data_IF_888700868366
#
_entry.id   IF_888700868366
#
_cell.length_a   1.000
_cell.length_b   1.000
_cell.length_c   1.000
_cell.angle_alpha   90.00
_cell.angle_beta   90.00
_cell.angle_gamma   90.00
#
_symmetry.space_group_name_H-M   'P 1'
#
loop_
_entity.id
_entity.type
_entity.pdbx_description
1 polymer ?
#
# COMPACT_ATOMS: atom_id res chain seq x y z
N UNK A 1 24.41 73.76 -24.16
CA UNK A 1 24.42 72.81 -25.01
C UNK A 1 22.77 71.74 -25.04
N UNK A 2 22.25 71.60 -25.53
CA UNK A 2 21.04 71.14 -25.36
C UNK A 2 21.08 70.07 -26.93
N UNK A 3 20.67 68.91 -26.69
CA UNK A 3 20.09 68.10 -27.81
C UNK A 3 19.98 66.53 -27.23
N UNK A 4 18.35 66.83 -28.36
CA UNK A 4 17.27 65.97 -27.70
C UNK A 4 17.95 64.77 -29.38
N UNK A 5 17.28 63.54 -28.91
CA UNK A 5 16.66 62.08 -30.18
C UNK A 5 18.01 61.50 -30.84
N UNK A 6 17.76 60.49 -30.97
CA UNK A 6 16.83 59.67 -31.23
C UNK A 6 17.49 58.08 -31.61
N UNK A 7 16.81 56.74 -31.55
CA UNK A 7 17.13 55.98 -32.48
C UNK A 7 16.79 54.15 -31.71
N UNK A 8 15.94 53.87 -32.43
CA UNK A 8 15.39 52.77 -31.81
C UNK A 8 16.34 51.72 -31.96
N UNK A 9 16.54 50.47 -31.54
CA UNK A 9 15.83 48.98 -32.51
C UNK A 9 15.82 47.38 -31.14
N UNK A 10 14.78 47.08 -31.75
CA UNK A 10 14.31 45.60 -31.13
C UNK A 10 15.80 44.86 -30.69
N UNK A 11 15.35 44.06 -29.86
CA UNK A 11 14.89 43.03 -30.01
C UNK A 11 14.88 41.62 -28.83
N UNK A 12 14.10 40.66 -28.63
CA UNK A 12 14.48 39.89 -27.43
C UNK A 12 14.95 39.61 -26.23
N UNK A 13 14.23 39.51 -25.20
CA UNK A 13 13.95 39.39 -23.87
C UNK A 13 13.39 38.08 -23.38
N UNK A 14 13.27 37.09 -24.23
CA UNK A 14 12.57 35.95 -24.76
C UNK A 14 12.48 35.24 -23.08
N UNK A 15 11.12 34.90 -22.36
CA UNK A 15 10.93 34.41 -21.82
C UNK A 15 12.01 33.34 -21.14
N UNK A 16 12.09 33.79 -19.60
CA UNK A 16 13.10 32.48 -18.93
C UNK A 16 11.87 31.30 -18.25
N UNK A 17 11.02 31.18 -19.10
CA UNK A 17 10.29 30.16 -18.66
C UNK A 17 10.08 28.99 -19.74
N UNK A 18 10.44 27.71 -19.95
CA UNK A 18 10.23 26.51 -18.71
C UNK A 18 10.96 25.65 -19.16
N UNK A 19 12.34 25.75 -19.19
CA UNK A 19 13.22 24.44 -20.04
C UNK A 19 13.49 23.66 -18.01
N UNK A 20 12.78 23.40 -17.87
CA UNK A 20 12.26 22.17 -16.81
C UNK A 20 12.79 21.10 -17.63
N UNK A 21 14.15 20.60 -17.84
CA UNK A 21 13.91 19.19 -18.82
C UNK A 21 12.79 18.29 -18.11
N UNK A 22 11.93 17.85 -19.18
CA UNK A 22 11.19 16.58 -18.63
C UNK A 22 11.37 15.98 -17.97
N UNK A 23 11.88 15.37 -16.91
CA UNK A 23 12.62 14.41 -16.34
C UNK A 23 11.45 13.38 -16.67
N UNK A 24 12.39 12.43 -17.02
CA UNK A 24 11.81 11.19 -17.67
C UNK A 24 10.89 10.61 -16.51
N UNK A 25 9.60 10.55 -17.05
CA UNK A 25 8.65 9.98 -16.04
C UNK A 25 8.67 8.84 -15.91
N UNK A 26 8.72 7.94 -14.70
CA UNK A 26 8.61 6.35 -14.35
C UNK A 26 7.56 5.98 -13.33
N UNK A 27 7.58 4.55 -14.11
CA UNK A 27 6.61 3.82 -13.14
C UNK A 27 7.24 2.53 -12.48
N UNK A 28 7.44 2.72 -11.19
CA UNK A 28 8.15 1.59 -10.21
C UNK A 28 6.93 0.40 -10.28
N UNK A 29 7.35 -0.60 -10.40
CA UNK A 29 6.96 -1.92 -10.44
C UNK A 29 7.66 -2.42 -8.92
N UNK A 30 6.91 -3.19 -7.28
CA UNK A 30 7.87 -3.79 -6.62
C UNK A 30 7.75 -5.49 -7.19
N UNK A 31 8.40 -5.74 -7.26
CA UNK A 31 8.77 -7.29 -7.55
C UNK A 31 8.97 -8.12 -6.72
N UNK A 32 8.95 -9.43 -6.37
CA UNK A 32 9.14 -10.35 -4.82
C UNK A 32 9.33 -11.64 -5.27
N UNK A 33 10.04 -12.53 -5.06
CA UNK A 33 10.51 -13.78 -5.04
C UNK A 33 10.26 -14.70 -4.04
N UNK A 34 9.79 -14.28 -2.87
CA UNK A 34 9.31 -15.49 -1.99
C UNK A 34 7.39 -15.75 -1.83
N UNK A 35 6.70 -14.96 -1.65
CA UNK A 35 5.23 -14.51 -1.33
C UNK A 35 4.73 -13.49 -1.76
N UNK A 36 3.55 -13.80 -2.15
CA UNK A 36 2.68 -12.39 -2.55
C UNK A 36 3.11 -11.99 -4.11
N UNK A 37 3.29 -13.29 -4.79
CA UNK A 37 3.66 -12.84 -6.32
C UNK A 37 2.60 -12.46 -7.10
N UNK A 38 3.17 -11.44 -8.23
CA UNK A 38 2.36 -11.01 -9.10
C UNK A 38 2.74 -12.28 -10.27
N UNK A 39 2.16 -13.07 -10.92
CA UNK A 39 2.56 -14.09 -11.55
C UNK A 39 2.61 -13.87 -13.01
N UNK A 40 1.57 -12.81 -13.29
CA UNK A 40 2.20 -11.94 -14.87
C UNK A 40 2.96 -10.85 -14.84
N UNK A 41 3.74 -10.52 -14.36
CA UNK A 41 4.88 -8.94 -13.88
C UNK A 41 5.08 -8.75 -15.36
N UNK A 42 5.48 -9.51 -16.28
CA UNK A 42 6.11 -9.13 -17.03
C UNK A 42 4.98 -8.39 -18.04
N UNK A 43 3.73 -9.06 -17.88
CA UNK A 43 2.78 -8.65 -18.99
C UNK A 43 2.02 -7.32 -18.28
N UNK A 44 2.05 -7.02 -16.92
CA UNK A 44 1.93 -5.88 -16.09
C UNK A 44 2.43 -4.85 -16.03
N UNK A 45 3.90 -4.59 -16.92
CA UNK A 45 5.06 -4.13 -17.08
C UNK A 45 4.89 -3.42 -18.39
N UNK A 46 4.63 -4.20 -19.33
CA UNK A 46 4.18 -3.77 -20.97
C UNK A 46 3.30 -3.12 -20.76
N UNK A 47 1.71 -3.65 -19.88
CA UNK A 47 0.89 -2.95 -19.99
C UNK A 47 0.72 -1.16 -19.37
N UNK A 48 1.20 -1.11 -18.33
CA UNK A 48 1.77 -0.09 -18.12
C UNK A 48 2.36 1.08 -18.92
N UNK A 49 3.81 0.20 -19.26
CA UNK A 49 4.67 1.07 -20.25
C UNK A 49 3.54 1.58 -21.38
N UNK A 50 2.84 0.70 -22.13
CA UNK A 50 2.05 0.86 -23.13
C UNK A 50 0.53 2.11 -22.62
N UNK A 51 0.43 1.52 -21.94
CA UNK A 51 -0.97 2.93 -21.12
C UNK A 51 -0.37 3.95 -21.12
N UNK A 52 0.99 4.15 -20.21
CA UNK A 52 1.00 5.48 -19.78
C UNK A 52 2.05 6.30 -20.68
N UNK A 53 2.98 5.74 -21.72
CA UNK A 53 4.12 6.03 -22.49
C UNK A 53 5.17 6.22 -21.51
N UNK A 54 5.24 5.40 -20.73
CA UNK A 54 6.52 5.83 -19.18
C UNK A 54 7.17 4.29 -19.05
N UNK A 55 8.51 5.01 -18.69
CA UNK A 55 9.81 3.81 -18.59
C UNK A 55 8.66 3.17 -17.23
N UNK A 56 8.86 1.77 -17.42
CA UNK A 56 8.52 0.94 -16.58
C UNK A 56 9.57 0.28 -15.48
N UNK A 57 10.60 1.01 -14.20
CA UNK A 57 11.40 -0.10 -13.36
C UNK A 57 10.99 -0.60 -12.50
N UNK A 58 11.50 -2.04 -12.33
CA UNK A 58 11.13 -2.91 -11.50
C UNK A 58 12.09 -2.94 -10.86
N UNK A 59 11.62 -3.04 -8.89
CA UNK A 59 12.50 -3.27 -7.74
C UNK A 59 12.29 -4.03 -7.10
N UNK A 60 13.14 -4.85 -6.28
CA UNK A 60 13.24 -5.54 -5.35
C UNK A 60 13.76 -4.96 -4.05
N UNK A 61 13.00 -5.00 -3.01
CA UNK A 61 13.89 -5.16 -1.55
C UNK A 61 14.35 -6.26 -1.11
N UNK A 62 14.89 -7.39 -1.92
CA UNK A 62 15.45 -8.81 -1.44
C UNK A 62 16.86 -9.11 -2.36
N UNK A 63 16.95 -7.93 -3.35
CA UNK A 63 17.90 -8.06 -4.26
C UNK A 63 18.67 -6.43 -3.97
N UNK A 64 17.98 -5.40 -4.10
CA UNK A 64 18.32 -4.35 -4.16
C UNK A 64 18.52 -3.51 -2.58
N UNK A 65 19.48 -2.98 -2.19
CA UNK A 65 19.82 -2.21 -1.01
C UNK A 65 18.72 -1.16 -0.66
N UNK A 66 18.24 -0.67 0.74
CA UNK A 66 17.18 0.30 0.93
C UNK A 66 17.87 1.72 0.18
N UNK A 67 18.74 2.00 0.50
CA UNK A 67 19.13 3.28 -0.10
C UNK A 67 19.11 3.92 -1.00
N UNK A 68 19.06 2.58 -2.30
CA UNK A 68 18.73 2.32 -3.64
C UNK A 68 17.63 2.18 -3.97
N UNK A 69 16.46 1.46 -3.03
CA UNK A 69 15.64 1.27 -3.11
C UNK A 69 15.08 3.44 -3.96
N UNK A 70 15.24 3.69 -1.96
CA UNK A 70 14.63 4.94 -2.03
C UNK A 70 15.08 6.17 -2.62
N UNK A 71 16.22 6.09 -3.66
CA UNK A 71 16.65 6.44 -4.83
C UNK A 71 15.81 6.67 -5.69
N UNK A 72 16.02 5.39 -5.73
CA UNK A 72 14.52 5.11 -7.48
C UNK A 72 12.96 5.49 -6.57
N UNK A 73 12.54 5.01 -5.69
CA UNK A 73 11.56 6.17 -5.45
C UNK A 73 11.03 7.22 -5.65
N UNK A 74 12.08 8.03 -5.13
CA UNK A 74 11.88 9.48 -4.85
C UNK A 74 12.43 10.37 -6.09
N UNK A 75 12.30 9.37 -7.48
CA UNK A 75 12.07 9.87 -8.92
C UNK A 75 10.91 9.59 -9.42
N UNK A 76 10.10 8.51 -9.02
CA UNK A 76 8.95 8.10 -9.81
C UNK A 76 7.63 8.58 -9.72
N UNK A 77 6.96 8.91 -11.00
CA UNK A 77 5.57 9.47 -10.76
C UNK A 77 4.94 7.82 -10.57
N UNK A 78 4.73 6.88 -10.19
CA UNK A 78 4.01 5.82 -9.68
C UNK A 78 4.30 5.07 -9.10
N UNK A 79 3.96 4.09 -8.16
CA UNK A 79 4.41 3.30 -7.55
C UNK A 79 3.45 2.14 -7.49
N UNK A 80 3.74 0.97 -7.89
CA UNK A 80 2.85 -0.27 -7.91
C UNK A 80 3.32 -1.66 -7.31
N UNK A 81 2.51 -1.84 -6.51
CA UNK A 81 2.71 -3.26 -5.69
C UNK A 81 1.53 -4.01 -4.84
N UNK A 82 1.73 -5.10 -5.24
CA UNK A 82 0.99 -6.10 -3.74
C UNK A 82 1.56 -5.55 -2.30
N UNK A 83 0.31 -5.73 -1.81
CA UNK A 83 -0.09 -4.80 -0.34
C UNK A 83 1.51 -5.96 0.47
N UNK A 84 1.56 -4.88 1.19
CA UNK A 84 2.46 -5.14 2.02
C UNK A 84 3.69 -4.63 2.67
N UNK A 85 4.29 -4.30 3.80
CA UNK A 85 5.05 -3.57 4.07
C UNK A 85 6.00 -3.07 3.40
N UNK A 86 6.73 -3.25 2.41
CA UNK A 86 7.52 -2.14 1.00
C UNK A 86 6.63 -1.13 0.95
N UNK A 87 5.05 -1.30 0.36
CA UNK A 87 4.74 -0.06 0.46
C UNK A 87 5.01 1.35 1.05
N UNK A 88 5.62 1.08 2.26
CA UNK A 88 6.02 2.26 3.66
C UNK A 88 6.85 3.26 2.37
N UNK A 89 7.64 2.72 2.02
CA UNK A 89 8.33 3.24 0.89
C UNK A 89 7.44 4.50 -0.17
N UNK A 90 6.63 4.15 -0.12
CA UNK A 90 5.74 5.31 -1.04
C UNK A 90 6.50 6.47 0.09
N UNK A 91 6.06 6.60 1.21
CA UNK A 91 6.62 7.62 2.16
C UNK A 91 8.12 8.63 1.27
N UNK A 92 8.66 7.87 0.32
CA UNK A 92 9.18 8.72 -0.23
C UNK A 92 9.37 9.15 -1.84
N UNK A 93 8.35 8.88 -2.24
CA UNK A 93 7.48 9.83 -3.56
C UNK A 93 7.37 11.05 -3.65
N UNK A 94 7.96 11.66 -4.95
CA UNK A 94 7.45 12.92 -4.94
C UNK A 94 5.73 13.32 -4.65
N UNK A 95 5.53 15.07 -4.63
CA UNK A 95 4.33 15.36 -4.67
C UNK A 95 3.42 15.01 -5.96
N UNK A 96 2.21 14.33 -5.74
CA UNK A 96 1.04 14.47 -6.68
C UNK A 96 1.40 12.50 -7.70
N UNK A 97 2.49 12.40 -7.41
CA UNK A 97 3.08 10.77 -7.94
C UNK A 97 1.78 10.05 -6.91
N UNK A 98 1.57 9.07 -7.93
CA UNK A 98 0.57 7.51 -7.52
C UNK A 98 1.09 6.56 -6.57
N UNK A 99 0.28 6.21 -5.60
CA UNK A 99 0.56 4.49 -4.93
C UNK A 99 -1.02 4.04 -5.45
N UNK A 100 -0.34 2.72 -6.34
CA UNK A 100 -1.33 1.80 -7.16
C UNK A 100 -1.28 0.63 -5.71
N UNK A 101 -1.92 0.33 -4.91
CA UNK A 101 -2.22 -1.19 -4.43
C UNK A 101 -2.67 -2.23 -4.54
N UNK A 102 -2.17 -3.39 -4.74
CA UNK A 102 -3.36 -4.45 -5.24
C UNK A 102 -3.56 -5.20 -3.83
N UNK A 103 -4.64 -5.91 -4.08
CA UNK A 103 -4.91 -6.45 -3.05
C UNK A 103 -4.61 -8.07 -3.77
N UNK A 104 -4.71 -8.79 -2.91
CA UNK A 104 -5.23 -10.57 -3.64
C UNK A 104 -6.97 -10.79 -3.42
N UNK A 105 -7.19 -11.79 -4.00
CA UNK A 105 -8.40 -12.42 -3.69
C UNK A 105 -9.14 -12.62 -1.91
N UNK A 106 -10.57 -12.38 -2.14
CA UNK A 106 -10.95 -12.39 -0.71
C UNK A 106 -10.27 -11.15 0.62
N UNK A 107 -9.73 -10.36 0.15
CA UNK A 107 -8.85 -9.29 1.16
C UNK A 107 -9.29 -7.84 0.52
N UNK A 108 -10.41 -6.78 1.63
CA UNK A 108 -11.04 -6.09 1.17
C UNK A 108 -9.81 -4.74 1.74
N UNK A 109 -9.99 -4.17 0.58
CA UNK A 109 -8.81 -2.63 0.48
C UNK A 109 -9.79 -1.76 1.36
N UNK A 110 -10.73 -1.57 2.32
CA UNK A 110 -11.20 -1.09 2.94
C UNK A 110 -10.97 -1.14 4.29
N UNK A 111 -11.01 -2.42 4.57
CA UNK A 111 -10.41 -2.92 6.30
C UNK A 111 -8.79 -2.59 6.10
N UNK A 112 -8.38 -2.44 5.56
CA UNK A 112 -6.43 -2.78 5.39
C UNK A 112 -6.10 -1.49 5.00
N UNK A 113 -6.22 -0.18 5.12
CA UNK A 113 -5.69 1.02 4.78
C UNK A 113 -4.46 2.06 5.31
N UNK A 114 -3.51 1.13 5.72
CA UNK A 114 -2.06 1.71 6.40
C UNK A 114 -1.76 2.52 5.43
N UNK A 115 -1.62 2.20 3.88
CA UNK A 115 -1.03 3.32 2.65
C UNK A 115 -1.64 4.31 2.18
N UNK A 116 -3.28 3.76 2.25
CA UNK A 116 -4.31 4.91 2.14
C UNK A 116 -4.35 5.97 2.96
N UNK A 117 -3.86 5.57 4.38
CA UNK A 117 -4.03 6.27 5.38
C UNK A 117 -2.37 7.39 4.77
N UNK A 118 -1.66 7.20 4.96
CA UNK A 118 -0.31 7.15 4.62
C UNK A 118 -0.58 8.79 3.73
N UNK A 119 -0.60 7.80 2.26
CA UNK A 119 -0.64 9.16 1.16
C UNK A 119 -2.15 10.45 1.56
N UNK A 120 -2.95 10.04 2.53
CA UNK A 120 -3.70 11.39 3.08
C UNK A 120 -3.27 11.99 3.84
N UNK A 121 -2.15 11.78 4.61
CA UNK A 121 -1.05 12.37 5.75
C UNK A 121 -0.75 13.74 5.37
N UNK A 122 -1.07 15.18 6.17
CA UNK A 122 -1.02 16.05 5.04
C UNK A 122 0.85 16.52 4.96
N UNK A 123 0.90 16.86 4.11
CA UNK A 123 1.92 17.40 3.01
C UNK A 123 2.76 16.03 2.33
N UNK A 124 2.21 15.22 1.97
CA UNK A 124 2.70 13.63 1.25
C UNK A 124 1.88 13.94 0.18
N UNK A 125 0.68 14.67 -0.47
CA UNK A 125 -0.23 14.88 -1.24
C UNK A 125 -0.07 13.71 -2.46
N UNK A 126 -0.25 12.32 -2.43
CA UNK A 126 -0.24 11.31 -3.05
C UNK A 126 -1.56 10.89 -3.37
N UNK A 127 -1.62 10.78 -4.56
CA UNK A 127 -2.58 9.66 -5.33
C UNK A 127 -2.64 8.44 -4.88
N UNK A 128 -3.81 7.90 -4.14
CA UNK A 128 -4.14 6.39 -3.75
C UNK A 128 -5.28 5.62 -4.54
N UNK A 129 -4.71 4.67 -5.10
CA UNK A 129 -5.78 3.96 -5.82
C UNK A 129 -5.36 2.43 -5.47
N UNK A 130 -6.77 2.02 -5.45
CA UNK A 130 -6.32 0.36 -4.78
C UNK A 130 -7.17 -0.65 -5.98
N UNK A 131 -6.56 -1.87 -6.44
CA UNK A 131 -7.15 -2.46 -6.77
C UNK A 131 -7.30 -3.69 -6.32
N UNK A 132 -8.10 -4.61 -6.26
CA UNK A 132 -8.49 -6.15 -5.94
C UNK A 132 -8.58 -7.31 -6.74
N UNK A 133 -8.06 -8.17 -6.53
CA UNK A 133 -8.26 -9.74 -7.53
C UNK A 133 -9.95 -9.96 -6.81
N UNK A 134 -10.65 -10.29 -7.97
CA UNK A 134 -11.70 -10.39 -7.88
C UNK A 134 -12.24 -11.56 -7.99
N UNK A 135 -10.76 -12.54 -8.99
CA UNK A 135 -11.44 -13.55 -9.67
C UNK A 135 -10.74 -14.69 -8.33
N UNK A 136 -11.61 -15.41 -8.52
CA UNK A 136 -10.68 -16.90 -7.82
C UNK A 136 -9.89 -17.14 -8.28
N UNK A 137 -10.10 -17.58 -9.50
CA UNK A 137 -9.15 -18.52 -10.33
C UNK A 137 -7.89 -17.50 -10.85
N UNK A 138 -7.86 -16.29 -10.70
CA UNK A 138 -6.74 -15.57 -10.81
C UNK A 138 -5.87 -15.75 -9.18
N UNK A 139 -5.97 -16.85 -8.94
CA UNK A 139 -5.61 -16.83 -7.17
C UNK A 139 -4.80 -18.34 -6.78
N UNK A 140 -3.26 -17.81 -6.87
CA UNK A 140 -2.42 -19.18 -6.47
C UNK A 140 -2.16 -18.90 -5.06
N UNK A 141 -2.82 -20.39 -3.80
CA UNK A 141 -2.33 -20.72 -2.81
C UNK A 141 -1.60 -21.29 -2.61
N UNK A 142 -1.18 -21.79 -1.22
CA UNK A 142 -0.11 -22.40 -0.78
C UNK A 142 -0.21 -23.03 0.52
N UNK A 143 -1.19 -23.63 0.61
CA UNK A 143 -1.61 -24.26 2.27
C UNK A 143 -0.67 -25.11 3.06
N UNK A 144 0.34 -25.39 2.18
CA UNK A 144 1.66 -26.01 2.64
C UNK A 144 2.58 -25.26 3.30
N UNK A 145 2.52 -24.60 3.05
CA UNK A 145 3.83 -23.37 3.78
C UNK A 145 3.86 -23.16 5.08
N UNK A 146 4.52 -22.72 5.76
CA UNK A 146 4.87 -22.61 7.08
C UNK A 146 3.10 -21.53 7.36
N UNK A 147 2.67 -21.38 8.69
CA UNK A 147 1.88 -20.73 8.87
C UNK A 147 1.96 -19.36 8.78
N UNK A 148 3.07 -18.80 9.54
CA UNK A 148 3.65 -17.71 9.29
C UNK A 148 3.39 -17.28 8.00
N UNK A 149 3.36 -18.25 6.64
CA UNK A 149 3.34 -17.51 5.21
C UNK A 149 1.88 -18.08 4.86
N UNK A 150 1.19 -18.12 5.71
CA UNK A 150 -0.39 -18.77 5.20
C UNK A 150 -0.73 -20.06 5.09
N UNK A 151 0.33 -21.06 5.33
CA UNK A 151 -0.12 -22.44 5.18
C UNK A 151 -1.18 -22.37 6.79
N UNK A 152 -2.40 -23.86 5.83
CA UNK A 152 -3.39 -24.49 6.75
C UNK A 152 -3.52 -25.32 7.14
N UNK A 153 -2.36 -26.33 6.75
CA UNK A 153 -2.20 -27.85 6.75
C UNK A 153 -2.33 -28.33 8.12
N UNK A 154 -1.59 -27.48 9.15
CA UNK A 154 -1.89 -27.56 10.52
C UNK A 154 -2.88 -27.19 11.47
N UNK A 155 -4.03 -26.71 10.87
CA UNK A 155 -5.64 -26.43 10.94
C UNK A 155 -6.41 -27.95 10.93
N UNK A 156 -7.23 -28.11 11.74
CA UNK A 156 -8.54 -28.88 11.55
C UNK A 156 -9.07 -29.26 10.32
N UNK A 157 -9.73 -30.36 9.95
CA UNK A 157 -10.09 -30.16 8.85
C UNK A 157 -11.27 -29.39 8.02
N UNK A 158 -12.35 -29.42 9.14
CA UNK A 158 -12.97 -27.77 9.22
C UNK A 158 -13.09 -26.72 9.13
N UNK A 159 -12.12 -26.24 10.00
CA UNK A 159 -11.21 -25.01 9.68
C UNK A 159 -10.97 -24.88 8.28
N UNK A 160 -9.88 -25.85 7.53
CA UNK A 160 -9.57 -25.71 6.68
C UNK A 160 -11.05 -25.57 5.16
N UNK A 161 -11.47 -26.25 5.36
CA UNK A 161 -12.67 -26.34 4.41
C UNK A 161 -13.63 -24.91 4.52
N UNK A 162 -13.78 -24.48 6.38
CA UNK A 162 -14.40 -23.07 6.01
C UNK A 162 -13.57 -21.66 5.35
N UNK A 163 -11.49 -21.62 5.82
CA UNK A 163 -11.18 -21.08 5.26
C UNK A 163 -10.99 -21.30 3.47
N UNK A 164 -10.95 -22.09 3.04
CA UNK A 164 -10.85 -22.30 1.71
C UNK A 164 -12.60 -21.85 1.41
N UNK A 165 -13.67 -22.29 1.51
CA UNK A 165 -14.60 -21.79 0.91
C UNK A 165 -15.40 -20.19 1.32
N UNK A 166 -14.35 -19.07 2.24
CA UNK A 166 -14.41 -18.11 2.24
C UNK A 166 -14.27 -16.98 1.01
N UNK A 167 -14.96 -16.08 0.82
CA UNK A 167 -14.89 -15.03 -0.42
C UNK A 167 -14.50 -14.01 -0.01
N UNK A 168 -14.49 -13.55 1.38
CA UNK A 168 -14.09 -11.98 2.11
C UNK A 168 -13.51 -12.68 4.01
N UNK A 169 -12.32 -11.95 3.35
CA UNK A 169 -11.62 -11.99 5.09
C UNK A 169 -12.74 -11.45 6.08
N UNK A 170 -13.15 -11.86 7.37
CA UNK A 170 -13.93 -10.96 8.30
C UNK A 170 -12.97 -9.97 8.90
N UNK A 171 -13.44 -8.73 9.58
CA UNK A 171 -12.54 -7.99 10.71
C UNK A 171 -11.90 -8.94 12.06
N UNK A 172 -10.80 -9.12 11.52
CA UNK A 172 -9.81 -9.58 12.83
C UNK A 172 -8.86 -9.16 13.67
N UNK A 173 -8.12 -9.05 14.97
CA UNK A 173 -7.01 -9.00 15.67
C UNK A 173 -6.13 -9.49 15.00
N UNK A 174 -5.04 -8.31 14.22
CA UNK A 174 -3.87 -8.02 13.27
C UNK A 174 -3.20 -9.51 13.91
N UNK A 175 -2.86 -10.31 12.98
CA UNK A 175 -1.16 -11.24 12.38
C UNK A 175 -1.25 -12.39 12.48
N UNK A 176 -2.56 -12.96 13.14
CA UNK A 176 -1.99 -14.31 13.81
C UNK A 176 -3.77 -15.29 12.92
N UNK A 177 -4.57 -14.39 12.86
CA UNK A 177 -5.57 -14.80 11.83
C UNK A 177 -5.27 -15.79 10.94
N UNK A 178 -5.25 -17.08 10.70
CA UNK A 178 -5.16 -18.79 9.64
C UNK A 178 -6.05 -17.95 8.26
N UNK A 179 -6.75 -17.59 9.11
CA UNK A 179 -7.91 -16.59 7.22
C UNK A 179 -7.46 -15.47 6.34
N UNK A 180 -6.85 -14.45 7.22
CA UNK A 180 -5.97 -13.94 6.77
C UNK A 180 -5.14 -14.05 6.10
N UNK A 181 -4.08 -14.92 6.90
CA UNK A 181 -2.88 -14.81 6.81
C UNK A 181 -2.68 -16.07 5.25
N UNK A 182 -3.80 -17.02 4.66
CA UNK A 182 -4.03 -17.78 4.01
C UNK A 182 -4.56 -16.56 2.84
N UNK A 183 -5.41 -15.88 3.25
CA UNK A 183 -5.85 -14.85 1.96
C UNK A 183 -4.80 -14.10 1.72
N UNK A 184 -3.86 -13.62 2.45
CA UNK A 184 -3.38 -12.21 1.97
C UNK A 184 -2.33 -12.92 1.54
N UNK A 185 -1.17 -14.19 1.66
CA UNK A 185 -0.02 -14.79 1.34
C UNK A 185 -0.25 -15.29 -0.09
N UNK A 186 -1.33 -14.82 -0.82
CA UNK A 186 -1.87 -15.75 -2.22
C UNK A 186 -0.92 -14.91 -3.05
N UNK A 187 -0.56 -15.57 -4.14
CA UNK A 187 0.35 -15.29 -5.41
C UNK A 187 -0.73 -14.54 -6.11
N UNK A 188 -0.70 -13.98 -7.03
CA UNK A 188 -2.07 -13.48 -7.64
C UNK A 188 -1.52 -12.85 -9.49
N UNK A 189 -2.54 -13.92 -9.87
CA UNK A 189 -2.22 -13.20 -11.86
C UNK A 189 -3.80 -12.02 -12.24
N UNK A 190 -2.81 -10.93 -12.17
CA UNK A 190 -3.34 -9.57 -12.37
C UNK A 190 -4.00 -9.79 -14.03
N UNK A 191 -5.52 -9.38 -13.72
CA UNK A 191 -6.21 -9.38 -14.26
C UNK A 191 -5.90 -7.77 -15.17
N UNK A 192 -5.48 -7.84 -16.48
CA UNK A 192 -4.84 -6.10 -16.64
C UNK A 192 -5.71 -5.28 -17.46
N UNK A 193 -6.89 -5.94 -18.21
CA UNK A 193 -7.85 -4.96 -18.20
C UNK A 193 -8.66 -4.07 -17.31
N UNK A 194 -9.06 -5.57 -16.27
CA UNK A 194 -9.73 -5.18 -14.99
C UNK A 194 -8.57 -3.48 -14.05
N UNK A 195 -7.72 -3.91 -14.10
CA UNK A 195 -6.36 -3.00 -13.58
C UNK A 195 -6.40 -1.87 -14.41
N UNK A 196 -6.09 -1.62 -15.48
CA UNK A 196 -6.22 -0.25 -16.19
C UNK A 196 -7.42 0.51 -15.87
N UNK A 197 -8.29 -0.32 -15.77
CA UNK A 197 -9.87 0.08 -15.97
C UNK A 197 -9.77 0.87 -14.42
N UNK A 198 -9.18 0.67 -13.60
CA UNK A 198 -9.15 1.05 -12.02
C UNK A 198 -8.29 1.97 -12.21
N UNK A 199 -6.91 1.80 -12.51
CA UNK A 199 -6.41 2.64 -12.62
C UNK A 199 -6.49 3.92 -13.52
N UNK A 200 -6.93 3.77 -14.44
CA UNK A 200 -7.59 5.12 -15.44
C UNK A 200 -8.38 6.25 -14.89
N UNK A 201 -9.52 5.54 -13.85
CA UNK A 201 -10.46 6.09 -13.11
C UNK A 201 -10.15 6.81 -12.31
N UNK A 202 -8.87 5.59 -10.99
CA UNK A 202 -8.11 6.55 -10.54
C UNK A 202 -7.93 7.94 -10.36
N UNK A 203 -6.91 7.79 -11.54
CA UNK A 203 -6.16 8.79 -12.18
C UNK A 203 -6.44 9.81 -12.50
N UNK A 204 -8.19 9.72 -12.91
CA UNK A 204 -9.45 11.25 -13.44
C UNK A 204 -9.25 11.88 -11.71
N UNK A 205 -8.92 11.34 -10.48
CA UNK A 205 -9.58 12.08 -9.36
C UNK A 205 -8.54 12.99 -8.63
N UNK A 206 -8.71 14.00 -7.81
CA UNK A 206 -7.48 14.59 -7.75
C UNK A 206 -6.69 14.25 -6.60
N UNK A 207 -5.96 14.43 -5.99
CA UNK A 207 -4.98 13.90 -4.73
C UNK A 207 -5.80 14.21 -3.46
N UNK A 208 -5.58 13.74 -2.63
CA UNK A 208 -6.73 14.12 -1.42
C UNK A 208 -5.92 15.00 -0.81
N UNK A 209 -6.60 16.22 -0.73
CA UNK A 209 -5.60 17.35 -0.28
C UNK A 209 -6.94 18.07 0.82
N UNK A 210 -6.79 17.08 1.85
CA UNK A 210 -7.79 17.22 3.39
C UNK A 210 -7.11 17.80 3.93
N UNK A 211 -7.00 19.03 3.95
CA UNK A 211 -6.35 20.26 4.99
C UNK A 211 -7.34 19.64 6.21
N UNK A 212 -6.74 19.64 7.33
CA UNK A 212 -7.31 18.97 8.01
C UNK A 212 -7.01 19.33 9.66
N UNK A 213 -7.18 19.85 11.30
CA UNK A 213 -7.26 20.99 11.90
C UNK A 213 -6.14 20.37 12.61
N UNK A 214 -5.15 20.26 12.83
CA UNK A 214 -4.24 19.60 14.12
C UNK A 214 -4.50 19.21 15.57
N UNK A 215 -4.11 18.44 16.09
CA UNK A 215 -4.80 17.67 17.32
C UNK A 215 -5.69 16.90 17.28
N UNK A 216 -5.40 15.82 16.60
CA UNK A 216 -6.07 14.72 17.66
C UNK A 216 -5.32 13.95 18.92
N UNK A 217 -5.09 13.84 20.00
CA UNK A 217 -4.05 13.03 20.71
C UNK A 217 -4.50 11.66 20.79
N UNK A 218 -3.90 10.98 20.20
CA UNK A 218 -4.24 9.30 19.75
C UNK A 218 -3.52 8.69 21.45
N UNK A 219 -4.45 9.05 21.73
CA UNK A 219 -4.43 8.37 23.34
C UNK A 219 -4.97 6.82 22.82
N UNK A 220 -4.16 6.10 23.49
CA UNK A 220 -4.21 4.33 23.56
C UNK A 220 -6.21 4.61 23.66
N UNK A 221 -7.09 3.43 23.23
CA UNK A 221 -8.61 3.48 23.28
C UNK A 221 -8.55 3.08 25.05
N UNK A 222 -9.62 3.94 25.39
CA UNK A 222 -10.05 3.23 26.71
C UNK A 222 -9.95 1.58 27.24
N UNK A 223 -9.38 1.19 28.35
CA UNK A 223 -9.74 -0.37 28.62
C UNK A 223 -10.92 -0.21 28.92
N UNK A 224 -11.59 -1.64 28.16
CA UNK A 224 -13.31 -1.47 28.45
C UNK A 224 -13.24 -3.56 29.32
N UNK A 225 -14.43 -3.45 30.23
CA UNK A 225 -14.76 -4.48 30.89
C UNK A 225 -13.50 -4.62 32.02
N UNK A 226 -12.66 -3.76 32.60
CA UNK A 226 -11.85 -4.09 33.59
C UNK A 226 -11.79 -5.01 34.79
N UNK A 227 -11.61 -5.92 34.91
CA UNK A 227 -12.07 -6.86 35.91
C UNK A 227 -11.20 -6.86 36.87
N UNK A 228 -10.73 -7.22 38.27
CA UNK A 228 -10.11 -7.20 39.57
C UNK A 228 -10.82 -8.38 40.21
N UNK A 229 -10.15 -9.07 40.81
CA UNK A 229 -10.12 -10.59 41.28
C UNK A 229 -9.11 -10.54 42.31
N UNK A 230 -9.90 -10.98 43.63
CA UNK A 230 -8.57 -11.32 44.73
C UNK A 230 -8.95 -12.29 45.34
N UNK A 231 -7.95 -13.33 45.56
CA UNK A 231 -7.85 -14.70 46.09
C UNK A 231 -7.09 -14.81 46.84
N UNK A 232 -7.48 -14.84 48.01
CA UNK A 232 -6.55 -15.17 49.43
C UNK A 232 -6.29 -16.45 49.47
N UNK A 233 -5.42 -17.63 49.48
CA UNK A 233 -5.36 -19.03 49.54
C UNK A 233 -4.70 -19.25 50.85
N UNK A 234 -4.27 -18.56 51.22
CA UNK A 234 -3.05 -18.88 52.58
C UNK A 234 -2.92 -17.65 53.01
N UNK A 235 -2.54 -17.33 54.57
CA UNK A 235 -1.94 -16.05 55.19
C UNK A 235 -1.05 -15.47 54.75
N UNK A 236 0.13 -16.56 54.14
CA UNK A 236 1.18 -15.77 53.21
C UNK A 236 0.70 -15.21 51.53
N UNK A 237 -0.45 -16.31 51.25
CA UNK A 237 -0.47 -16.25 49.53
C UNK A 237 -1.41 -15.49 49.02
N UNK A 238 -1.80 -14.47 48.41
CA UNK A 238 -2.68 -13.94 48.08
C UNK A 238 -2.54 -14.07 46.78
N UNK A 239 -3.50 -14.19 45.68
CA UNK A 239 -3.67 -13.52 44.10
C UNK A 239 -4.50 -13.06 43.48
N UNK A 240 -4.10 -12.29 42.86
CA UNK A 240 -4.67 -10.79 42.17
C UNK A 240 -4.76 -11.60 40.60
N UNK A 241 -5.85 -11.49 40.32
CA UNK A 241 -6.22 -11.79 39.03
C UNK A 241 -6.89 -10.33 38.27
N UNK A 242 -6.18 -9.96 36.83
CA UNK A 242 -6.88 -8.80 35.99
C UNK A 242 -7.35 -9.71 34.44
N UNK A 243 -8.46 -9.10 34.57
CA UNK A 243 -8.97 -9.42 33.39
C UNK A 243 -9.46 -7.93 32.51
N UNK A 244 -9.62 -7.43 31.08
CA UNK A 244 -10.40 -6.75 30.19
C UNK A 244 -10.76 -6.96 28.80
N UNK A 245 -11.89 -6.54 28.50
CA UNK A 245 -12.00 -6.71 27.34
C UNK A 245 -10.89 -6.43 26.24
N UNK A 246 -10.50 -7.46 25.60
CA UNK A 246 -9.27 -7.23 24.58
C UNK A 246 -9.62 -5.92 22.99
N UNK A 247 -9.01 -4.67 23.23
CA UNK A 247 -9.56 -3.90 22.52
C UNK A 247 -9.52 -4.28 21.04
N UNK A 248 -10.23 -3.92 19.89
CA UNK A 248 -10.12 -3.78 18.85
C UNK A 248 -9.44 -2.91 17.69
N UNK A 249 -8.60 -2.06 18.59
CA UNK A 249 -7.80 -0.71 18.00
C UNK A 249 -6.58 -1.60 18.33
#
# INVERSE_FOLDING_TARGET
>A
MNISSGGGMEKDGGSAEDDKEKKAEYIVVFSRSATRLIVNEAELILALAQEFQMRVVTVSLEEQSFPGVVQVISGASMLVSMHGAQLITSLFLPRGAAVVELFPFAVNPEQYTPYKTLATLPGMDLHYISWRNTKEENTITHPDRPWEQGGIAHLEKEERKRILASKDVPRHLCCRNPEWLYRIYQDTLVDIPSFLEVLKEGMKTKPSTKKLKSTSTVHPGRVREAQCQTLVQTPNEAKLTVSWQIPWN
#
